data_IF_550785882471
#
_entry.id   IF_550785882471
#
_cell.length_a   1.000
_cell.length_b   1.000
_cell.length_c   1.000
_cell.angle_alpha   90.00
_cell.angle_beta   90.00
_cell.angle_gamma   90.00
#
_symmetry.space_group_name_H-M   'P 1'
#
loop_
_entity.id
_entity.type
_entity.pdbx_description
1 polymer ?
#
# COMPACT_ATOMS: atom_id res chain seq x y z
N UNK A 1 -9.13 27.62 -10.26
CA UNK A 1 -9.33 27.17 -9.08
C UNK A 1 -8.64 26.12 -9.02
N UNK A 2 -7.84 25.72 -7.50
CA UNK A 2 -7.44 24.62 -7.94
C UNK A 2 -8.13 24.55 -6.52
N UNK A 3 -8.76 22.72 -7.37
CA UNK A 3 -9.09 21.82 -6.10
C UNK A 3 -8.68 21.27 -5.22
N UNK A 4 -8.76 22.08 -4.22
CA UNK A 4 -7.90 21.49 -2.35
C UNK A 4 -8.25 20.03 -2.84
N UNK A 5 -7.47 19.06 -3.17
CA UNK A 5 -7.14 17.63 -3.12
C UNK A 5 -7.93 17.13 -1.49
N UNK A 6 -9.13 16.24 -1.78
CA UNK A 6 -9.40 16.03 -0.36
C UNK A 6 -8.51 15.06 -0.03
N UNK A 7 -7.70 15.33 1.38
CA UNK A 7 -6.86 14.23 1.66
C UNK A 7 -7.73 12.80 1.90
N UNK A 8 -6.83 11.98 1.92
CA UNK A 8 -6.97 10.73 2.04
C UNK A 8 -7.44 10.64 3.64
N UNK A 9 -8.57 10.12 4.07
CA UNK A 9 -8.92 9.73 5.68
C UNK A 9 -8.61 8.05 5.76
N UNK A 10 -7.53 7.67 6.23
CA UNK A 10 -6.62 6.51 6.00
C UNK A 10 -7.51 5.35 7.07
N UNK A 11 -7.88 6.45 8.09
CA UNK A 11 -8.61 5.51 8.90
C UNK A 11 -10.16 4.69 8.45
N UNK A 12 -10.49 5.21 7.21
CA UNK A 12 -11.89 4.82 6.89
C UNK A 12 -11.91 3.68 5.77
N UNK A 13 -10.51 4.14 4.57
CA UNK A 13 -10.01 3.06 3.84
C UNK A 13 -8.88 3.34 3.14
N UNK A 14 -8.70 3.25 1.49
CA UNK A 14 -7.83 3.26 0.98
C UNK A 14 -8.16 3.94 -0.56
N UNK A 15 -7.87 5.50 -1.22
CA UNK A 15 -8.02 5.57 -2.33
C UNK A 15 -6.88 5.45 -3.50
N UNK A 16 -7.81 4.76 -4.77
CA UNK A 16 -6.53 4.37 -5.40
C UNK A 16 -6.67 5.66 -6.67
N UNK A 17 -5.98 6.17 -6.86
CA UNK A 17 -5.62 7.61 -7.79
C UNK A 17 -6.61 7.05 -9.43
N UNK A 18 -5.74 5.84 -10.10
CA UNK A 18 -6.40 5.02 -11.03
C UNK A 18 -6.43 3.82 -11.14
N UNK A 19 -7.27 2.85 -11.04
CA UNK A 19 -8.97 3.47 -11.11
C UNK A 19 -9.15 4.36 -9.88
N UNK A 20 -9.70 5.71 -10.24
CA UNK A 20 -10.33 6.04 -8.97
C UNK A 20 -11.50 5.61 -8.39
N UNK A 21 -10.96 4.70 -7.43
CA UNK A 21 -11.90 3.85 -6.36
C UNK A 21 -11.28 3.94 -5.07
N UNK A 22 -12.52 4.16 -4.29
CA UNK A 22 -12.12 4.05 -3.05
C UNK A 22 -12.19 3.04 -2.30
N UNK A 23 -11.21 2.38 -1.28
CA UNK A 23 -11.53 0.48 -0.66
C UNK A 23 -11.94 0.98 0.45
N UNK A 24 -12.85 0.97 1.47
CA UNK A 24 -12.82 0.99 2.95
C UNK A 24 -12.27 -0.51 3.43
N UNK A 25 -11.70 -0.12 4.43
CA UNK A 25 -11.73 -1.63 5.17
C UNK A 25 -12.24 -2.68 5.52
N UNK A 26 -13.42 -2.26 5.78
CA UNK A 26 -14.78 -3.36 5.90
C UNK A 26 -15.05 -4.18 4.63
N UNK A 27 -14.42 -3.98 3.65
CA UNK A 27 -14.39 -4.50 2.48
C UNK A 27 -14.64 -5.88 2.35
N UNK A 28 -15.22 -6.76 2.23
CA UNK A 28 -15.44 -8.46 1.64
C UNK A 28 -14.56 -8.65 0.60
N UNK A 29 -14.43 -9.81 0.24
CA UNK A 29 -13.53 -10.07 -0.68
C UNK A 29 -14.22 -10.37 -2.18
N UNK A 30 -15.71 -10.37 -1.88
CA UNK A 30 -16.38 -10.54 -3.10
C UNK A 30 -16.85 -9.43 -3.44
N UNK A 31 -17.21 -8.42 -2.70
CA UNK A 31 -17.22 -6.81 -3.10
C UNK A 31 -16.34 -6.36 -3.30
N UNK A 32 -14.72 -6.28 -3.48
CA UNK A 32 -13.58 -5.99 -3.91
C UNK A 32 -13.77 -6.51 -5.03
N UNK A 33 -13.62 -7.96 -5.53
CA UNK A 33 -13.60 -8.02 -6.95
C UNK A 33 -14.89 -7.72 -7.87
N UNK A 34 -15.77 -7.80 -7.28
CA UNK A 34 -16.59 -6.77 -8.08
C UNK A 34 -16.38 -5.43 -8.39
N UNK A 35 -15.99 -4.48 -7.59
CA UNK A 35 -15.58 -3.06 -8.02
C UNK A 35 -14.01 -3.31 -9.05
N UNK A 36 -13.31 -4.07 -9.11
CA UNK A 36 -12.19 -3.86 -9.60
C UNK A 36 -11.95 -4.89 -10.76
N UNK A 37 -12.98 -5.84 -10.96
CA UNK A 37 -12.95 -7.14 -12.23
C UNK A 37 -12.66 -6.31 -13.37
N UNK A 38 -12.72 -5.26 -13.75
CA UNK A 38 -12.46 -4.88 -15.05
C UNK A 38 -11.47 -3.88 -15.10
N UNK A 39 -10.94 -3.87 -13.64
CA UNK A 39 -9.16 -2.75 -14.19
C UNK A 39 -8.35 -4.29 -13.61
N UNK A 40 -7.97 -5.11 -14.40
CA UNK A 40 -7.05 -6.22 -14.02
C UNK A 40 -6.68 -6.91 -13.16
N UNK A 41 -7.80 -6.74 -12.13
CA UNK A 41 -7.71 -7.42 -10.96
C UNK A 41 -7.45 -8.90 -10.55
N UNK A 42 -6.40 -9.26 -9.89
CA UNK A 42 -6.09 -10.90 -10.47
C UNK A 42 -5.59 -11.06 -8.80
N UNK A 43 -6.58 -12.35 -8.66
CA UNK A 43 -6.48 -13.53 -7.37
C UNK A 43 -4.72 -14.02 -7.54
N UNK A 44 -4.21 -13.76 -6.40
CA UNK A 44 -2.97 -14.67 -6.56
C UNK A 44 -3.04 -16.22 -5.27
N UNK A 45 -3.50 -16.18 -4.40
CA UNK A 45 -3.94 -17.00 -3.58
C UNK A 45 -5.07 -16.78 -2.81
N UNK A 46 -6.18 -17.74 -2.28
CA UNK A 46 -6.69 -17.64 -1.27
C UNK A 46 -6.79 -16.48 -0.70
N UNK A 47 -7.48 -15.11 -0.28
CA UNK A 47 -7.41 -13.82 0.58
C UNK A 47 -6.24 -12.98 0.18
N UNK A 48 -5.74 -13.25 -0.99
CA UNK A 48 -4.54 -12.22 -1.43
C UNK A 48 -4.84 -11.86 -2.99
N UNK A 49 -5.10 -10.89 -3.08
CA UNK A 49 -5.24 -10.33 -4.52
C UNK A 49 -4.47 -9.03 -5.41
N UNK A 50 -4.37 -8.70 -6.03
CA UNK A 50 -3.45 -7.91 -6.79
C UNK A 50 -3.85 -6.64 -7.77
N UNK A 51 -3.51 -5.41 -8.10
CA UNK A 51 -4.14 -4.56 -9.19
C UNK A 51 -2.46 -3.82 -9.51
N UNK A 52 -2.43 -3.41 -10.89
CA UNK A 52 -1.81 -2.38 -11.42
C UNK A 52 -2.51 -1.30 -11.38
N UNK A 53 -1.59 -0.08 -10.66
CA UNK A 53 -2.02 1.32 -10.46
C UNK A 53 -1.56 2.30 -10.80
N UNK A 54 -2.07 3.52 -9.97
CA UNK A 54 -1.51 4.56 -9.82
C UNK A 54 -2.15 4.94 -8.53
N UNK A 55 -1.34 5.18 -7.41
CA UNK A 55 -1.65 5.71 -6.25
C UNK A 55 -0.68 6.81 -5.78
N UNK A 56 -1.32 7.35 -4.56
CA UNK A 56 -0.49 7.83 -3.31
C UNK A 56 -0.05 9.10 -4.79
N UNK A 57 -0.53 9.89 -5.36
CA UNK A 57 -0.16 11.16 -6.24
C UNK A 57 0.66 11.09 -7.63
N UNK A 58 0.00 9.32 -8.26
CA UNK A 58 0.16 9.27 -9.27
C UNK A 58 1.73 8.03 -8.97
N UNK A 59 2.28 7.52 -7.89
CA UNK A 59 2.93 6.14 -7.71
C UNK A 59 2.30 4.93 -8.57
N UNK A 60 3.02 4.59 -9.64
CA UNK A 60 2.94 3.56 -10.08
C UNK A 60 3.29 2.49 -9.85
N UNK A 61 2.28 1.71 -9.09
CA UNK A 61 2.63 0.31 -8.54
C UNK A 61 1.45 -0.51 -9.10
N UNK A 62 1.98 -2.29 -8.20
CA UNK A 62 1.07 -2.82 -7.72
C UNK A 62 0.53 -2.70 -6.73
N UNK A 63 -0.87 -2.95 -6.20
CA UNK A 63 -1.13 -2.97 -5.21
C UNK A 63 -1.93 -4.00 -4.65
N UNK A 64 -0.88 -4.95 -3.66
CA UNK A 64 -1.73 -6.09 -2.97
C UNK A 64 -2.90 -5.65 -1.79
N UNK A 65 -3.99 -6.67 -2.15
CA UNK A 65 -5.05 -6.66 -0.82
C UNK A 65 -5.26 -8.05 -0.39
N UNK A 66 -4.96 -7.96 1.13
CA UNK A 66 -5.20 -9.25 2.33
C UNK A 66 -6.12 -8.90 3.00
N UNK A 67 -6.47 -10.39 2.93
CA UNK A 67 -7.99 -10.60 3.85
C UNK A 67 -7.60 -11.26 4.98
N UNK A 68 -8.18 -11.21 6.17
CA UNK A 68 -8.26 -11.83 7.16
C UNK A 68 -9.61 -12.06 7.97
N UNK A 69 -10.27 -13.50 8.48
CA UNK A 69 -9.42 -14.93 8.05
C UNK A 69 -9.30 -14.77 6.50
N UNK A 70 -8.10 -15.69 5.65
CA UNK A 70 -8.02 -16.13 4.51
C UNK A 70 -9.42 -16.46 3.34
N UNK A 71 -10.50 -16.86 4.56
CA UNK A 71 -11.44 -17.13 3.95
C UNK A 71 -12.39 -16.52 4.29
N UNK A 72 -13.71 -15.84 3.49
CA UNK A 72 -15.17 -15.11 3.35
C UNK A 72 -14.28 -13.89 4.75
N UNK A 73 -13.09 -13.12 4.92
CA UNK A 73 -12.36 -12.64 5.88
C UNK A 73 -13.05 -10.73 5.31
N UNK A 74 -12.24 -9.66 6.00
CA UNK A 74 -12.36 -7.89 5.85
C UNK A 74 -10.34 -8.06 4.98
N UNK A 75 -10.75 -7.06 4.65
CA UNK A 75 -9.51 -6.45 4.06
C UNK A 75 -8.79 -6.04 4.97
N UNK A 76 -8.11 -6.41 5.84
CA UNK A 76 -6.71 -6.39 6.85
C UNK A 76 -5.17 -5.70 6.28
N UNK A 77 -5.03 -5.44 5.08
CA UNK A 77 -3.61 -5.20 5.03
C UNK A 77 -3.25 -5.22 3.33
N UNK A 78 -2.87 -3.60 2.93
CA UNK A 78 -2.33 -3.21 1.70
C UNK A 78 -1.28 -3.81 1.21
N UNK A 79 -0.36 -4.09 0.32
CA UNK A 79 0.40 -4.00 -0.05
C UNK A 79 1.24 -3.45 -1.27
N UNK A 80 2.25 -2.63 -1.27
CA UNK A 80 2.61 -2.14 -2.28
C UNK A 80 4.01 -2.52 -3.25
N UNK A 81 4.20 -2.70 -4.51
CA UNK A 81 5.48 -3.39 -4.48
C UNK A 81 5.39 -3.04 -5.92
N UNK A 82 6.67 -3.74 -6.85
CA UNK A 82 6.78 -3.08 -7.98
C UNK A 82 7.52 -4.32 -9.18
N UNK A 83 7.61 -4.33 -10.14
CA UNK A 83 8.00 -5.36 -11.28
C UNK A 83 9.28 -5.46 -10.82
N UNK A 84 9.75 -4.32 -11.35
CA UNK A 84 11.52 -3.60 -11.41
C UNK A 84 12.20 -3.45 -10.09
N UNK A 85 13.21 -4.27 -9.89
CA UNK A 85 13.74 -3.36 -8.77
C UNK A 85 15.41 -3.04 -8.88
N UNK A 86 15.65 -2.62 -9.73
CA UNK A 86 17.38 -2.77 -10.56
C UNK A 86 17.24 -1.83 -9.90
N UNK A 87 16.90 -1.23 -9.29
CA UNK A 87 17.49 -0.16 -8.90
C UNK A 87 16.85 0.44 -6.92
N UNK A 88 17.13 -0.73 -5.77
CA UNK A 88 16.28 -0.70 -4.91
C UNK A 88 16.45 0.66 -4.03
N UNK A 89 17.54 1.59 -4.30
CA UNK A 89 17.76 2.87 -3.92
C UNK A 89 16.50 3.82 -4.23
N UNK A 90 16.82 4.11 -5.51
CA UNK A 90 15.34 4.64 -6.55
C UNK A 90 14.10 3.99 -6.13
N UNK A 91 13.83 3.28 -6.05
CA UNK A 91 12.68 2.38 -5.63
C UNK A 91 11.88 3.22 -4.22
N UNK A 92 13.05 2.88 -3.25
CA UNK A 92 12.57 2.96 -1.89
C UNK A 92 12.72 4.53 -1.76
N UNK A 93 13.10 5.38 -2.18
CA UNK A 93 12.91 7.22 -2.30
C UNK A 93 12.02 7.20 -3.00
N UNK A 94 11.90 6.58 -3.88
CA UNK A 94 10.18 7.27 -5.29
C UNK A 94 8.81 6.63 -3.64
N UNK A 95 9.14 5.49 -3.17
CA UNK A 95 7.75 5.32 -2.45
C UNK A 95 7.79 5.88 -0.95
N UNK A 96 8.73 6.60 -0.27
CA UNK A 96 9.59 7.06 0.35
C UNK A 96 8.51 8.30 0.61
N UNK A 97 8.56 9.14 -0.90
CA UNK A 97 8.54 10.20 -1.33
C UNK A 97 7.16 10.89 -1.46
N UNK A 98 6.45 9.24 -2.19
CA UNK A 98 5.12 9.53 -2.49
C UNK A 98 4.14 9.41 -1.08
N UNK A 99 4.97 8.58 -0.44
CA UNK A 99 4.13 8.44 1.40
C UNK A 99 4.39 9.40 2.07
N UNK A 100 5.59 9.75 2.27
CA UNK A 100 5.49 11.51 2.76
C UNK A 100 4.49 12.29 2.74
N UNK A 101 4.18 12.66 0.51
CA UNK A 101 3.26 13.55 0.19
C UNK A 101 2.00 13.72 0.85
N UNK A 102 1.57 12.25 0.78
CA UNK A 102 0.31 12.04 1.17
C UNK A 102 0.31 11.55 2.45
N UNK A 103 1.01 11.42 3.53
CA UNK A 103 0.73 11.44 4.81
C UNK A 103 1.21 12.50 6.05
N UNK A 104 2.37 12.62 5.12
CA UNK A 104 3.16 13.75 6.04
C UNK A 104 4.31 12.75 6.15
N UNK A 105 5.39 13.37 7.52
CA UNK A 105 6.12 12.74 8.19
C UNK A 105 6.70 11.76 8.68
N UNK A 106 6.90 10.48 8.70
CA UNK A 106 6.81 8.98 10.01
C UNK A 106 6.46 9.44 11.05
N UNK A 107 5.96 8.88 11.81
CA UNK A 107 5.87 9.01 13.53
C UNK A 107 7.06 8.73 13.43
N UNK A 108 8.37 7.38 13.10
CA UNK A 108 9.02 7.24 14.22
C UNK A 108 10.08 6.57 12.60
N UNK A 109 11.60 6.79 12.90
CA UNK A 109 12.28 6.29 12.25
C UNK A 109 13.41 5.69 12.40
N UNK A 110 13.98 4.31 12.29
CA UNK A 110 15.16 3.97 12.56
C UNK A 110 16.23 3.28 11.34
N UNK A 111 17.92 3.28 12.05
CA UNK A 111 18.51 2.31 11.21
C UNK A 111 18.33 0.92 10.72
N UNK A 112 17.73 0.42 9.27
CA UNK A 112 17.50 -0.29 8.78
C UNK A 112 18.53 -1.00 8.25
N UNK A 113 18.66 -2.58 7.52
CA UNK A 113 19.50 -2.87 7.06
C UNK A 113 20.43 -2.01 5.53
N UNK A 114 21.47 -2.58 5.02
CA UNK A 114 22.03 -2.09 3.83
C UNK A 114 21.62 -0.71 3.55
N UNK A 115 22.06 0.54 4.75
CA UNK A 115 21.73 1.80 4.54
C UNK A 115 20.13 2.10 4.04
N UNK A 116 19.54 1.21 4.17
CA UNK A 116 17.74 2.01 4.39
C UNK A 116 17.74 2.16 5.42
N UNK A 117 16.64 3.12 5.84
CA UNK A 117 15.81 3.55 6.68
C UNK A 117 14.51 2.63 7.42
N UNK A 118 14.08 2.69 8.21
CA UNK A 118 13.02 1.57 8.69
C UNK A 118 11.91 3.02 9.04
N UNK A 119 10.83 3.40 8.55
CA UNK A 119 9.91 4.00 8.83
C UNK A 119 8.39 3.37 8.77
N UNK A 120 7.82 4.61 9.80
CA UNK A 120 6.75 4.01 10.78
C UNK A 120 5.66 5.34 10.89
N UNK A 121 4.36 5.35 10.42
CA UNK A 121 3.86 5.78 10.61
C UNK A 121 2.56 5.23 11.23
N UNK A 122 1.86 5.81 12.65
CA UNK A 122 1.16 5.09 13.48
C UNK A 122 -0.33 5.89 13.59
N UNK A 123 -1.07 5.57 13.23
CA UNK A 123 -2.84 6.06 13.19
C UNK A 123 -3.33 5.71 14.57
N UNK A 124 -4.85 5.52 14.52
CA UNK A 124 -5.53 5.37 15.47
C UNK A 124 -5.99 3.86 15.15
N UNK A 125 -6.16 4.04 14.03
CA UNK A 125 -6.33 2.10 13.69
C UNK A 125 -5.95 1.40 12.47
N UNK A 126 -4.86 2.30 11.91
CA UNK A 126 -3.85 1.92 10.33
C UNK A 126 -2.32 2.48 11.09
N UNK A 127 -1.53 1.31 11.00
CA UNK A 127 0.21 1.38 10.79
C UNK A 127 0.40 1.32 9.03
N UNK A 128 1.47 2.21 9.10
CA UNK A 128 1.83 2.21 7.62
C UNK A 128 3.49 1.73 7.78
N UNK A 129 3.87 0.98 7.33
CA UNK A 129 5.66 0.60 7.35
C UNK A 129 6.58 0.64 5.98
N UNK A 130 7.72 0.84 5.78
CA UNK A 130 8.31 1.40 4.99
C UNK A 130 9.84 0.65 5.53
N UNK A 131 10.17 -0.65 5.28
CA UNK A 131 11.87 -0.93 5.05
C UNK A 131 11.92 -1.58 3.83
N UNK A 132 13.45 -1.78 4.30
CA UNK A 132 14.28 -3.12 3.63
C UNK A 132 14.84 -4.47 4.18
N UNK A 133 14.13 -5.42 4.17
CA UNK A 133 14.71 -6.46 5.01
C UNK A 133 15.21 -7.37 3.73
N UNK A 134 17.08 -8.22 4.22
CA UNK A 134 17.65 -9.04 3.10
C UNK A 134 17.60 -10.25 4.19
N UNK A 135 17.14 -11.00 3.46
CA UNK A 135 16.67 -12.82 3.77
C UNK A 135 17.26 -13.80 2.54
N UNK A 136 16.63 -13.47 1.65
CA UNK A 136 17.56 -14.12 -0.09
C UNK A 136 17.89 -13.17 -0.87
N UNK A 137 18.08 -12.07 -0.81
CA UNK A 137 18.09 -11.00 -1.65
C UNK A 137 17.45 -9.53 -0.66
N UNK A 138 17.87 -8.57 -1.20
CA UNK A 138 16.86 -7.20 -0.72
C UNK A 138 15.49 -7.32 -1.05
N UNK A 139 14.86 -6.89 -0.15
CA UNK A 139 12.82 -7.26 -0.24
C UNK A 139 12.73 -5.86 0.34
N UNK A 140 12.41 -5.07 -0.38
CA UNK A 140 11.40 -3.52 -0.18
C UNK A 140 10.28 -4.41 0.15
N UNK A 141 9.73 -3.95 1.37
CA UNK A 141 8.58 -3.77 2.44
C UNK A 141 7.85 -2.54 2.35
N UNK A 142 6.63 -2.14 1.42
CA UNK A 142 5.87 -1.16 2.07
C UNK A 142 4.31 -1.68 2.21
N UNK A 143 4.10 -1.19 3.48
CA UNK A 143 2.50 -1.78 3.69
C UNK A 143 1.55 -1.01 4.95
N UNK A 144 0.78 -1.09 4.79
CA UNK A 144 -0.70 -0.02 5.41
C UNK A 144 -1.12 -1.39 6.08
N UNK A 145 -1.30 -1.58 7.05
CA UNK A 145 -2.30 -2.78 8.11
C UNK A 145 -3.34 -2.10 8.78
N UNK A 146 -4.72 -2.54 9.08
CA UNK A 146 -5.37 -2.21 9.64
C UNK A 146 -4.66 -2.83 11.41
N UNK A 147 -4.83 -2.13 12.42
CA UNK A 147 -4.42 -2.85 14.14
C UNK A 147 -5.47 -3.13 15.05
#
# INVERSE_FOLDING_TARGET
MIQKKSEMNIQEGFKIDEPDIFIPWDIDEQTLAQKLNVHNFKRVTTGYYTISCKSLNGLNCILGFHFEPRENGILNELEFFRTDYSDPKKSFNDFQSHFVNEFGNPTSESNGTEGFKNYVWNFKTVQIVHYVFDRFGLEEHMRIKRI
#
